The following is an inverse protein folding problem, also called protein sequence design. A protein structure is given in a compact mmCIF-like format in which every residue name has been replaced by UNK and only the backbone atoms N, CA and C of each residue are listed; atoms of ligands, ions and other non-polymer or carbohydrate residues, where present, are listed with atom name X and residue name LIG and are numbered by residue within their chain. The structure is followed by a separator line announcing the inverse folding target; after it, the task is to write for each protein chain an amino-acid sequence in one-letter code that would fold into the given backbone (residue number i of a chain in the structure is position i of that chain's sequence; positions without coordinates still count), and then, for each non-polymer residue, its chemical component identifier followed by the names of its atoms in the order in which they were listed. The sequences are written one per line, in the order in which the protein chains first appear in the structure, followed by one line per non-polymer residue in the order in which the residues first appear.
data_IF_484595844752
#
_entry.id   IF_484595844752
#
_cell.length_a   1.000
_cell.length_b   1.000
_cell.length_c   1.000
_cell.angle_alpha   90.00
_cell.angle_beta   90.00
_cell.angle_gamma   90.00
#
_symmetry.space_group_name_H-M   'P 1'
#
loop_
_entity.id
_entity.type
_entity.pdbx_description
1 polymer ?
#
# COMPACT_ATOMS: atom_id res chain seq x y z
N UNK A 1 -21.74 -39.71 15.69
CA UNK A 1 -22.65 -38.66 14.51
C UNK A 1 -22.78 -36.86 15.47
N UNK A 2 -21.56 -36.92 15.38
CA UNK A 2 -22.08 -35.08 15.99
C UNK A 2 -23.49 -34.47 14.85
N UNK A 3 -24.11 -34.52 15.82
CA UNK A 3 -25.67 -33.69 14.91
C UNK A 3 -25.32 -32.09 14.13
N UNK A 4 -25.75 -32.11 12.98
CA UNK A 4 -25.32 -31.07 12.00
C UNK A 4 -25.50 -29.39 12.77
N UNK A 5 -26.89 -29.61 14.06
CA UNK A 5 -27.37 -28.56 14.31
C UNK A 5 -26.14 -27.70 15.33
N UNK A 6 -25.53 -28.71 16.17
CA UNK A 6 -23.94 -28.09 16.94
C UNK A 6 -22.84 -27.01 15.94
N UNK A 7 -22.97 -27.37 15.15
CA UNK A 7 -21.58 -26.52 14.25
C UNK A 7 -22.45 -24.94 13.86
N UNK A 8 -23.80 -25.08 13.56
CA UNK A 8 -24.24 -23.99 13.28
C UNK A 8 -24.44 -22.90 14.38
N UNK A 9 -24.84 -23.39 15.68
CA UNK A 9 -24.74 -22.97 17.18
C UNK A 9 -23.78 -22.59 17.61
N UNK A 10 -22.10 -22.89 17.17
CA UNK A 10 -21.00 -22.43 17.35
C UNK A 10 -20.67 -21.80 16.67
N UNK A 11 -21.20 -21.23 15.23
CA UNK A 11 -20.82 -20.15 14.19
C UNK A 11 -21.59 -18.90 14.57
N UNK A 12 -22.52 -18.94 15.30
CA UNK A 12 -23.34 -18.12 15.30
C UNK A 12 -23.30 -17.45 16.61
N UNK A 13 -22.44 -17.98 18.07
CA UNK A 13 -22.21 -17.68 19.59
C UNK A 13 -20.74 -16.67 19.18
N UNK A 14 -19.75 -17.07 18.01
CA UNK A 14 -18.93 -16.48 18.16
C UNK A 14 -18.78 -14.69 17.78
N UNK A 15 -19.93 -14.33 16.78
CA UNK A 15 -19.94 -13.24 16.43
C UNK A 15 -20.74 -12.82 17.25
N UNK A 16 -21.84 -13.11 17.99
CA UNK A 16 -22.18 -12.60 19.11
C UNK A 16 -21.81 -11.48 20.03
N UNK A 17 -20.75 -12.53 20.56
CA UNK A 17 -19.79 -11.82 21.88
C UNK A 17 -18.25 -10.66 21.93
N UNK A 18 -19.19 -9.92 20.53
CA UNK A 18 -18.27 -8.74 19.61
C UNK A 18 -18.47 -7.76 20.40
N UNK A 19 -17.88 -6.50 21.43
CA UNK A 19 -18.58 -5.16 21.09
C UNK A 19 -18.61 -4.32 20.11
N UNK A 20 -19.83 -3.40 20.28
CA UNK A 20 -20.15 -2.58 18.98
C UNK A 20 -18.65 -1.67 18.34
N UNK A 21 -18.18 -1.71 19.44
CA UNK A 21 -16.83 -0.66 18.76
C UNK A 21 -15.88 -1.28 18.15
N UNK A 22 -15.58 -2.61 18.21
CA UNK A 22 -14.69 -3.43 17.46
C UNK A 22 -15.01 -3.67 15.80
N UNK A 23 -16.76 -4.06 15.88
CA UNK A 23 -17.26 -4.16 14.86
C UNK A 23 -17.25 -3.16 13.74
N UNK A 24 -17.18 -2.13 14.73
CA UNK A 24 -17.36 -0.68 13.82
C UNK A 24 -15.74 -0.79 13.30
N UNK A 25 -14.94 -1.08 13.85
CA UNK A 25 -13.15 -1.11 13.51
C UNK A 25 -12.62 -1.69 12.63
N UNK A 26 -13.34 -3.09 12.33
CA UNK A 26 -13.21 -3.90 11.53
C UNK A 26 -13.72 -3.74 10.06
N UNK A 27 -14.88 -3.05 10.13
CA UNK A 27 -15.29 -2.19 8.85
C UNK A 27 -14.59 -0.91 8.20
N UNK A 28 -14.32 -0.26 9.12
CA UNK A 28 -13.81 0.77 8.86
C UNK A 28 -11.79 0.83 8.08
N UNK A 29 -11.49 -0.51 9.16
CA UNK A 29 -9.61 -1.27 8.95
C UNK A 29 -9.77 -1.69 7.37
N UNK A 30 -10.83 -2.59 6.73
CA UNK A 30 -11.11 -3.00 5.78
C UNK A 30 -11.30 -1.96 4.85
N UNK A 31 -11.72 -1.18 4.84
CA UNK A 31 -12.01 0.15 3.26
C UNK A 31 -10.84 1.27 3.64
N UNK A 32 -10.08 1.07 4.84
CA UNK A 32 -8.84 1.86 5.13
C UNK A 32 -7.61 0.89 3.97
N UNK A 33 -7.89 -0.04 4.18
CA UNK A 33 -7.20 -1.41 3.62
C UNK A 33 -7.05 -1.27 2.60
N UNK A 34 -7.83 -1.74 1.64
CA UNK A 34 -8.13 -1.52 0.30
C UNK A 34 -7.91 -0.16 -0.43
N UNK A 35 -7.60 1.17 0.21
CA UNK A 35 -7.29 2.59 -0.33
C UNK A 35 -5.61 2.65 -0.24
N UNK A 36 -5.54 2.25 0.70
CA UNK A 36 -3.89 1.99 1.44
C UNK A 36 -3.22 1.11 0.28
N UNK A 37 -4.07 0.12 -0.10
CA UNK A 37 -2.98 -0.84 -0.93
C UNK A 37 -3.17 -0.44 -2.39
N UNK A 38 -3.89 -0.03 -2.87
CA UNK A 38 -4.44 0.43 -3.93
C UNK A 38 -2.71 1.39 -4.53
N UNK A 39 -3.05 2.34 -3.42
CA UNK A 39 -1.98 3.50 -3.08
C UNK A 39 -0.53 3.01 -3.43
N UNK A 40 0.03 1.81 -2.52
CA UNK A 40 1.21 1.36 -2.48
C UNK A 40 1.72 0.54 -3.50
N UNK A 41 0.40 0.01 -4.13
CA UNK A 41 0.79 -0.61 -5.38
C UNK A 41 1.10 0.36 -6.92
N UNK A 42 0.46 1.42 -6.64
CA UNK A 42 0.84 2.76 -7.78
C UNK A 42 2.34 3.20 -7.78
N UNK A 43 2.58 3.17 -6.24
CA UNK A 43 3.89 3.87 -5.56
C UNK A 43 4.85 2.37 -6.69
N UNK A 44 4.62 1.68 -5.71
CA UNK A 44 5.40 0.31 -6.30
C UNK A 44 5.69 0.07 -7.96
N UNK A 45 4.77 0.18 -8.55
CA UNK A 45 4.59 0.22 -10.27
C UNK A 45 5.30 1.32 -10.67
N UNK A 46 5.41 2.83 -10.06
CA UNK A 46 5.99 3.84 -10.75
C UNK A 46 7.72 3.97 -10.47
N UNK A 47 8.02 2.64 -9.27
CA UNK A 47 9.41 2.87 -9.33
C UNK A 47 9.84 1.44 -9.94
N UNK A 48 8.69 0.71 -10.23
CA UNK A 48 9.25 -0.64 -11.24
C UNK A 48 9.04 0.01 -13.04
N UNK A 49 8.63 1.32 -13.22
CA UNK A 49 8.67 1.85 -14.12
C UNK A 49 9.59 2.35 -14.51
N UNK A 50 10.74 3.15 -14.10
CA UNK A 50 11.91 3.87 -13.91
C UNK A 50 13.03 2.45 -13.99
N UNK A 51 12.95 1.55 -12.92
CA UNK A 51 13.87 0.50 -13.00
C UNK A 51 13.77 -0.57 -14.30
N UNK A 52 12.85 -0.20 -14.85
CA UNK A 52 12.20 -1.02 -16.43
C UNK A 52 12.62 -0.03 -17.29
N UNK A 53 13.06 0.96 -17.62
CA UNK A 53 13.59 2.10 -18.43
C UNK A 53 15.27 2.06 -18.87
N UNK A 54 15.42 1.15 -19.92
CA UNK A 54 16.57 0.95 -20.08
C UNK A 54 17.88 2.62 -20.68
N UNK A 55 17.01 3.20 -20.83
CA UNK A 55 18.12 4.43 -21.46
C UNK A 55 18.06 5.64 -20.31
N UNK A 56 19.24 6.37 -20.26
CA UNK A 56 19.16 7.40 -19.25
C UNK A 56 18.31 8.84 -19.21
N UNK A 57 17.85 8.98 -20.77
CA UNK A 57 17.36 9.90 -20.80
C UNK A 57 15.26 9.75 -20.96
N UNK A 58 15.18 8.45 -20.78
CA UNK A 58 13.89 8.38 -20.91
C UNK A 58 13.52 8.03 -18.94
N UNK A 59 14.49 7.63 -18.03
CA UNK A 59 14.63 7.44 -16.99
C UNK A 59 14.48 9.32 -16.16
N UNK A 60 15.11 9.86 -17.01
CA UNK A 60 15.04 11.45 -16.75
C UNK A 60 14.18 12.12 -16.75
N UNK A 61 13.26 11.53 -18.08
CA UNK A 61 11.88 12.28 -18.00
C UNK A 61 10.37 11.87 -17.26
N UNK A 62 10.72 10.79 -16.65
CA UNK A 62 10.11 9.85 -15.81
C UNK A 62 10.10 10.35 -14.50
N UNK A 63 11.39 10.67 -14.27
CA UNK A 63 11.46 11.06 -12.48
C UNK A 63 10.83 11.92 -11.93
N UNK A 64 10.50 13.11 -12.95
CA UNK A 64 9.40 14.21 -12.04
C UNK A 64 7.85 13.73 -11.83
N UNK A 65 7.48 12.50 -12.42
CA UNK A 65 6.75 11.75 -12.95
C UNK A 65 6.20 10.92 -11.18
N UNK A 66 7.37 10.41 -11.00
CA UNK A 66 7.70 9.35 -9.96
C UNK A 66 8.04 10.22 -8.36
N UNK A 67 8.39 10.91 -8.62
CA UNK A 67 8.86 11.84 -7.50
C UNK A 67 7.21 12.78 -7.19
N UNK A 68 6.36 12.65 -8.03
CA UNK A 68 4.95 13.34 -7.70
C UNK A 68 4.48 12.12 -6.73
N UNK A 69 4.12 11.32 -7.39
CA UNK A 69 3.59 10.16 -6.26
C UNK A 69 4.40 9.58 -5.13
N UNK A 70 5.56 9.97 -4.86
CA UNK A 70 6.01 9.69 -3.81
C UNK A 70 5.36 10.81 -2.69
N UNK A 71 5.90 11.75 -3.39
CA UNK A 71 5.16 12.96 -2.17
C UNK A 71 3.75 13.04 -1.79
N UNK A 72 2.73 12.74 -2.53
CA UNK A 72 1.25 12.69 -2.82
C UNK A 72 1.09 11.38 -1.86
N UNK A 73 1.82 10.49 -1.73
CA UNK A 73 1.36 8.99 -0.89
C UNK A 73 2.14 9.88 0.50
N UNK A 74 3.27 10.11 0.77
CA UNK A 74 3.69 10.84 2.19
C UNK A 74 2.99 11.94 2.17
N UNK A 75 2.08 12.59 1.45
CA UNK A 75 0.85 13.73 1.89
C UNK A 75 -0.20 12.76 2.94
N UNK A 76 -0.76 11.69 2.40
CA UNK A 76 -1.81 10.84 2.60
C UNK A 76 -1.37 9.61 3.87
N UNK A 77 -0.41 10.10 4.40
CA UNK A 77 0.49 9.27 5.04
C UNK A 77 0.15 8.01 4.85
N UNK A 78 0.80 7.09 4.16
CA UNK A 78 0.63 5.93 3.44
C UNK A 78 2.00 5.22 3.22
N UNK A 79 2.95 6.06 3.16
CA UNK A 79 4.47 6.03 3.78
C UNK A 79 4.70 7.50 4.50
N UNK A 80 5.89 7.13 5.27
CA UNK A 80 6.18 7.85 6.64
C UNK A 80 7.37 8.65 5.70
N UNK A 81 7.11 10.32 6.14
CA UNK A 81 8.13 11.52 5.20
C UNK A 81 9.33 11.12 5.17
N UNK A 82 9.88 10.24 5.88
CA UNK A 82 11.36 9.99 5.83
C UNK A 82 11.52 8.58 5.06
N UNK A 83 10.53 7.79 4.88
CA UNK A 83 10.80 6.42 3.78
C UNK A 83 10.34 6.88 2.40
N UNK A 84 9.73 8.24 2.05
CA UNK A 84 9.45 8.97 0.71
C UNK A 84 11.04 9.68 0.40
N UNK A 85 11.33 10.44 1.40
CA UNK A 85 12.93 11.20 1.13
C UNK A 85 13.99 10.01 0.96
N UNK A 86 14.35 8.63 1.54
CA UNK A 86 14.91 7.72 1.29
C UNK A 86 14.92 6.78 0.38
N UNK A 87 13.41 7.12 -0.44
CA UNK A 87 13.26 6.21 -1.83
C UNK A 87 13.75 7.37 -3.12
N UNK A 88 13.22 8.83 -2.57
CA UNK A 88 13.97 9.92 -3.47
C UNK A 88 15.40 9.97 -3.49
N UNK A 89 15.90 9.80 -2.50
CA UNK A 89 17.50 9.43 -2.47
C UNK A 89 17.69 8.10 -3.10
N UNK A 90 17.50 6.93 -2.98
CA UNK A 90 18.11 5.86 -4.05
C UNK A 90 17.56 5.78 -5.61
N UNK A 91 16.41 6.42 -5.83
CA UNK A 91 16.03 6.56 -7.01
C UNK A 91 17.23 7.50 -8.07
N UNK A 92 17.58 9.02 -7.10
CA UNK A 92 18.52 9.70 -7.82
C UNK A 92 19.69 9.07 -7.81
N UNK A 93 19.94 8.47 -7.28
CA UNK A 93 21.38 7.33 -7.55
C UNK A 93 21.12 6.45 -8.40
N UNK A 94 20.24 5.81 -8.42
CA UNK A 94 20.18 4.57 -9.41
C UNK A 94 19.90 5.07 -10.95
N UNK A 95 19.24 6.55 -11.14
CA UNK A 95 19.26 7.13 -12.17
C UNK A 95 20.61 8.27 -12.65
N UNK A 96 21.44 8.45 -11.80
CA UNK A 96 23.10 8.84 -11.93
C UNK A 96 24.27 8.29 -12.16
N UNK A 97 24.34 6.74 -11.63
CA UNK A 97 24.71 5.70 -11.65
C UNK A 97 24.62 4.84 -13.12
N UNK A 98 23.69 4.63 -13.06
CA UNK A 98 22.91 3.92 -14.81
C UNK A 98 24.17 4.57 -16.07
N UNK A 99 24.87 3.48 -16.23
CA UNK A 99 25.43 4.43 -17.48
C UNK A 99 24.77 3.66 -18.90
#
# INVERSE_FOLDING_TARGET
MLCPGTLEAIRGGILANKSLSVLKRARQNERRRLRNRERKNSLKQAVKEIRAAGSKDDAKKLLPKVQSVIDRSARHHIIHRNTGRRLKARISREVAEAD
#
